data_IF_591231815444
#
_entry.id   IF_591231815444
#
_cell.length_a   1.000
_cell.length_b   1.000
_cell.length_c   1.000
_cell.angle_alpha   90.00
_cell.angle_beta   90.00
_cell.angle_gamma   90.00
#
_symmetry.space_group_name_H-M   'P 1'
#
loop_
_entity.id
_entity.type
_entity.pdbx_description
1 polymer ?
#
# COMPACT_ATOMS: atom_id res chain seq x y z
N UNK A 1 13.70 7.94 -19.49
CA UNK A 1 12.40 8.47 -19.78
C UNK A 1 12.13 9.21 -20.55
N UNK A 2 11.12 9.39 -21.36
CA UNK A 2 10.76 10.09 -22.83
C UNK A 2 10.05 11.06 -21.94
N UNK A 3 10.18 12.62 -22.62
CA UNK A 3 9.37 13.71 -21.81
C UNK A 3 8.02 13.92 -21.95
N UNK A 4 7.21 12.85 -22.83
CA UNK A 4 5.89 12.35 -23.21
C UNK A 4 5.37 11.70 -22.20
N UNK A 5 6.15 10.29 -21.65
CA UNK A 5 5.95 9.53 -20.85
C UNK A 5 6.03 10.43 -19.39
N UNK A 6 6.77 11.40 -18.65
CA UNK A 6 7.01 12.40 -18.16
C UNK A 6 6.01 13.47 -17.54
N UNK A 7 5.46 13.75 -18.60
CA UNK A 7 4.12 14.37 -19.22
C UNK A 7 3.37 13.72 -18.40
N UNK A 8 2.97 12.80 -19.00
CA UNK A 8 1.31 11.93 -18.86
C UNK A 8 1.43 11.26 -16.83
N UNK A 9 2.80 10.98 -16.66
CA UNK A 9 2.86 10.62 -15.28
C UNK A 9 2.81 12.09 -14.43
N UNK A 10 3.56 13.01 -14.54
CA UNK A 10 2.37 14.44 -13.70
C UNK A 10 1.38 14.63 -14.06
N UNK A 11 0.93 14.52 -15.20
CA UNK A 11 -0.85 14.67 -15.33
C UNK A 11 -1.53 13.96 -14.53
N UNK A 12 -1.37 12.44 -14.36
CA UNK A 12 -1.88 11.64 -13.55
C UNK A 12 -1.77 11.82 -11.97
N UNK A 13 -0.34 11.83 -11.28
CA UNK A 13 -0.13 12.90 -10.20
C UNK A 13 -0.89 13.70 -10.00
N UNK A 14 -1.61 14.80 -10.79
CA UNK A 14 -1.96 16.18 -10.34
C UNK A 14 -3.34 16.03 -10.53
N UNK A 15 -3.70 15.03 -11.29
CA UNK A 15 -5.28 14.52 -11.27
C UNK A 15 -6.24 14.77 -9.85
N UNK A 16 -6.81 15.22 -10.05
CA UNK A 16 -8.08 14.97 -8.65
C UNK A 16 -8.53 13.65 -8.40
N UNK A 17 -8.47 13.00 -7.34
CA UNK A 17 -8.67 11.08 -7.31
C UNK A 17 -10.15 10.82 -7.98
N UNK A 18 -10.72 12.28 -7.49
CA UNK A 18 -12.28 11.83 -8.12
C UNK A 18 -12.48 11.61 -9.77
N UNK A 19 -11.93 12.09 -10.12
CA UNK A 19 -11.55 12.82 -11.86
C UNK A 19 -10.94 11.06 -12.40
N UNK A 20 -10.30 10.55 -11.53
CA UNK A 20 -9.32 9.21 -12.15
C UNK A 20 -10.34 7.69 -12.36
N UNK A 21 -9.75 7.54 -13.42
CA UNK A 21 -10.76 6.27 -14.16
C UNK A 21 -10.08 5.00 -13.49
N UNK A 22 -10.64 4.10 -13.43
CA UNK A 22 -10.56 2.63 -12.88
C UNK A 22 -8.61 2.38 -12.94
N UNK A 23 -8.82 2.06 -13.98
CA UNK A 23 -7.32 1.79 -14.58
C UNK A 23 -6.18 2.98 -14.27
N UNK A 24 -6.42 3.98 -13.93
CA UNK A 24 -5.44 5.42 -13.40
C UNK A 24 -5.51 4.87 -12.37
N UNK A 25 -6.69 4.33 -11.45
CA UNK A 25 -6.86 4.51 -9.62
C UNK A 25 -5.48 3.37 -9.46
N UNK A 26 -5.53 1.92 -10.37
CA UNK A 26 -5.05 0.93 -9.81
C UNK A 26 -3.29 1.42 -10.22
N UNK A 27 -3.09 1.93 -10.95
CA UNK A 27 -1.55 2.70 -10.91
C UNK A 27 -0.78 3.68 -10.04
N UNK A 28 -1.84 3.87 -8.69
CA UNK A 28 -1.20 4.91 -8.05
C UNK A 28 -0.85 3.86 -6.92
N UNK A 29 -1.20 2.92 -6.73
CA UNK A 29 -0.18 1.49 -5.62
C UNK A 29 0.83 1.20 -6.07
N UNK A 30 1.92 1.34 -5.28
CA UNK A 30 3.31 1.44 -5.79
C UNK A 30 3.69 -0.05 -5.56
N UNK A 31 2.86 -1.23 -4.83
CA UNK A 31 2.86 -2.41 -4.74
C UNK A 31 3.53 -2.93 -3.32
N UNK A 32 3.62 -1.75 -2.43
CA UNK A 32 4.95 -1.86 -1.34
C UNK A 32 4.66 -2.82 -0.31
N UNK A 33 3.11 -3.43 -0.16
CA UNK A 33 2.36 -4.68 0.59
C UNK A 33 2.08 -4.65 1.28
N UNK A 34 2.37 -3.00 2.35
CA UNK A 34 2.24 -2.51 3.71
C UNK A 34 0.74 -2.79 3.69
N UNK A 35 0.00 -2.48 3.45
CA UNK A 35 -1.38 -2.73 3.47
C UNK A 35 -1.87 -3.86 4.03
N UNK A 36 -1.70 -5.14 3.46
CA UNK A 36 -1.56 -6.64 4.02
C UNK A 36 -1.11 -6.63 4.72
N UNK A 37 -0.12 -6.25 5.56
CA UNK A 37 0.01 -6.46 7.00
C UNK A 37 -1.21 -6.59 8.09
N UNK A 38 -1.34 -7.39 9.04
CA UNK A 38 -2.16 -7.15 10.24
C UNK A 38 -1.89 -5.89 11.19
N UNK A 39 -3.54 -5.27 11.32
CA UNK A 39 -3.06 -4.53 12.01
C UNK A 39 -3.67 -4.70 13.56
N UNK A 40 -3.17 -3.99 14.43
CA UNK A 40 -4.30 -4.02 15.80
C UNK A 40 -4.71 -2.79 16.10
N UNK A 41 -6.23 -3.09 17.06
CA UNK A 41 -6.35 -1.36 17.71
C UNK A 41 -6.01 -1.83 19.33
N UNK A 42 -5.66 -0.85 19.89
CA UNK A 42 -5.38 -1.04 21.20
C UNK A 42 -5.44 0.69 21.65
N UNK A 43 -6.46 0.29 22.76
CA UNK A 43 -6.58 1.56 23.43
C UNK A 43 -6.77 2.90 22.22
N UNK A 44 -8.06 2.75 21.19
CA UNK A 44 -8.12 3.71 19.93
C UNK A 44 -6.54 3.74 19.15
N UNK A 45 -5.74 3.23 18.99
CA UNK A 45 -4.63 2.98 18.25
C UNK A 45 -4.51 2.19 17.84
N UNK A 46 -4.19 2.08 16.35
CA UNK A 46 -3.99 1.59 15.34
C UNK A 46 -2.04 1.07 15.36
N UNK A 47 -1.74 -0.37 15.98
CA UNK A 47 -0.70 -0.65 15.39
C UNK A 47 -0.27 -1.35 14.59
N UNK A 48 0.77 -1.25 13.59
CA UNK A 48 1.10 -2.02 12.54
C UNK A 48 1.88 -3.59 13.32
N UNK A 49 1.77 -4.67 12.50
CA UNK A 49 2.61 -5.69 12.68
C UNK A 49 3.19 -6.46 11.47
N UNK A 50 4.35 -7.37 11.90
CA UNK A 50 4.90 -7.68 10.77
C UNK A 50 4.30 -8.91 10.41
N UNK A 51 3.02 -8.96 10.81
CA UNK A 51 2.26 -10.19 10.27
C UNK A 51 1.44 -10.02 8.89
N UNK A 52 2.12 -10.98 7.68
CA UNK A 52 1.53 -10.96 6.33
C UNK A 52 -0.09 -11.22 6.47
N UNK A 53 -0.92 -10.86 5.54
CA UNK A 53 -1.86 -11.58 5.27
C UNK A 53 -1.03 -13.23 4.65
N UNK A 54 -1.88 -14.35 4.21
CA UNK A 54 -1.10 -15.51 4.24
C UNK A 54 -1.09 -15.29 2.03
N UNK A 55 -2.39 -14.54 1.98
CA UNK A 55 -2.25 -13.90 0.15
C UNK A 55 -1.17 -13.28 -0.57
N UNK A 56 -0.68 -12.49 0.50
CA UNK A 56 0.15 -11.70 0.20
C UNK A 56 1.70 -12.58 -0.06
N UNK A 57 2.11 -12.37 -1.38
CA UNK A 57 3.41 -12.95 -1.67
C UNK A 57 4.57 -12.03 -1.30
N UNK A 58 5.19 -12.73 -0.84
CA UNK A 58 6.29 -11.54 0.00
C UNK A 58 7.74 -11.43 -0.99
N UNK A 59 7.43 -11.34 -1.54
CA UNK A 59 8.45 -11.48 -3.05
C UNK A 59 8.31 -10.24 -4.06
N UNK A 60 6.73 -10.68 -4.33
CA UNK A 60 6.82 -9.54 -5.46
C UNK A 60 5.80 -8.39 -4.84
N UNK A 61 5.09 -8.47 -3.06
CA UNK A 61 4.53 -7.63 -2.40
C UNK A 61 3.08 -7.65 -2.91
N UNK A 62 2.76 -8.46 -3.55
CA UNK A 62 1.01 -8.72 -4.76
C UNK A 62 0.66 -9.41 -3.74
N UNK A 63 -0.90 -9.52 -3.84
CA UNK A 63 -2.17 -9.96 -3.46
C UNK A 63 -2.15 -11.61 -4.20
N UNK A 64 -1.88 -12.29 -4.02
CA UNK A 64 -2.60 -13.48 -4.92
C UNK A 64 -3.55 -13.56 -5.26
N UNK A 65 -4.73 -13.26 -4.57
CA UNK A 65 -6.27 -13.16 -5.04
C UNK A 65 -6.89 -12.12 -5.18
N UNK A 66 -6.33 -11.10 -5.58
CA UNK A 66 -6.95 -9.41 -5.59
C UNK A 66 -7.90 -9.65 -5.96
N UNK A 67 -8.20 -10.29 -7.36
CA UNK A 67 -9.34 -10.58 -7.76
C UNK A 67 -10.51 -11.58 -6.81
N UNK A 68 -10.39 -11.78 -5.72
CA UNK A 68 -11.38 -12.50 -5.29
C UNK A 68 -11.05 -12.36 -3.58
N UNK A 69 -10.50 -11.30 -3.66
CA UNK A 69 -9.68 -11.29 -1.90
C UNK A 69 -10.56 -11.06 -1.12
N UNK A 70 -12.07 -10.06 -1.43
CA UNK A 70 -13.10 -10.38 -0.42
C UNK A 70 -14.07 -11.90 -0.19
N UNK A 71 -14.11 -12.11 -1.48
CA UNK A 71 -14.44 -13.63 -0.88
C UNK A 71 -13.80 -14.50 0.42
N UNK A 72 -12.41 -14.50 -0.12
CA UNK A 72 -11.57 -15.28 0.49
C UNK A 72 -10.86 -14.30 1.92
N UNK A 73 -10.66 -13.02 2.05
CA UNK A 73 -10.56 -12.45 3.57
C UNK A 73 -11.60 -11.71 3.34
N UNK A 74 -12.90 -12.16 4.45
CA UNK A 74 -13.76 -10.57 4.35
C UNK A 74 -13.87 -9.45 5.28
N UNK A 75 -12.17 -9.63 5.99
CA UNK A 75 -11.65 -8.45 6.49
C UNK A 75 -11.01 -7.65 6.02
N UNK A 76 -10.80 -7.98 4.34
CA UNK A 76 -9.63 -7.06 3.53
C UNK A 76 -10.56 -5.79 3.26
N UNK A 77 -9.47 -4.80 3.06
CA UNK A 77 -10.12 -3.54 2.93
C UNK A 77 -9.89 -3.16 1.58
N UNK A 78 -11.25 -2.23 0.69
CA UNK A 78 -11.29 -1.69 -0.52
C UNK A 78 -10.33 -0.25 0.02
N UNK A 79 -9.27 -0.36 -1.06
CA UNK A 79 -8.87 1.44 -1.40
C UNK A 79 -9.54 1.90 -2.04
N UNK A 80 -10.36 2.54 -1.86
CA UNK A 80 -11.36 2.98 -2.71
C UNK A 80 -11.43 4.58 -2.63
N UNK A 81 -11.86 5.56 -3.39
CA UNK A 81 -12.36 7.00 -3.01
C UNK A 81 -13.24 7.19 -1.78
N UNK A 82 -13.99 6.45 -1.32
CA UNK A 82 -14.86 6.85 -0.42
C UNK A 82 -13.98 6.29 1.02
N UNK A 83 -13.09 5.39 1.07
CA UNK A 83 -12.36 4.54 2.14
C UNK A 83 -10.75 5.97 2.22
N UNK A 84 -10.22 6.21 1.46
CA UNK A 84 -9.63 7.34 1.32
C UNK A 84 -9.96 8.58 1.86
N UNK A 85 -11.18 9.36 1.77
CA UNK A 85 -11.78 10.37 2.39
C UNK A 85 -12.26 10.25 4.08
N UNK A 86 -12.19 9.10 4.29
CA UNK A 86 -12.68 8.72 5.83
C UNK A 86 -11.46 8.97 6.64
N UNK A 87 -9.77 9.05 6.02
CA UNK A 87 -8.80 9.38 6.90
C UNK A 87 -8.24 7.83 7.36
N UNK A 88 -8.17 7.05 7.14
CA UNK A 88 -8.17 5.45 7.15
C UNK A 88 -6.62 5.65 8.33
N UNK A 89 -6.63 5.12 9.26
CA UNK A 89 -5.29 5.06 9.94
C UNK A 89 -4.24 3.25 9.94
N UNK A 90 -5.29 2.54 8.79
CA UNK A 90 -5.05 1.32 8.87
C UNK A 90 -3.79 1.68 7.19
N UNK A 91 -3.96 2.54 6.35
CA UNK A 91 -2.78 3.07 5.23
C UNK A 91 -1.80 3.48 5.90
N UNK A 92 -0.67 3.20 5.62
CA UNK A 92 0.81 3.45 5.63
C UNK A 92 0.73 4.79 5.58
N UNK A 93 1.65 5.94 5.95
CA UNK A 93 1.62 7.22 5.58
C UNK A 93 2.53 7.56 4.35
N UNK A 94 3.10 6.29 4.03
CA UNK A 94 3.98 6.51 2.17
C UNK A 94 2.85 5.82 1.13
N UNK A 95 1.43 5.47 1.65
CA UNK A 95 0.71 5.16 0.62
C UNK A 95 0.35 5.94 -0.29
N UNK A 96 0.68 5.68 -1.48
CA UNK A 96 0.16 6.72 -2.99
C UNK A 96 -1.02 7.67 -2.45
N UNK A 97 -1.95 7.00 -2.65
CA UNK A 97 -3.64 7.33 -2.43
C UNK A 97 -3.70 8.51 -0.65
N UNK A 98 -3.05 8.10 0.25
CA UNK A 98 -2.89 8.63 1.29
C UNK A 98 -1.99 10.07 1.50
N UNK A 99 -0.77 10.08 0.17
CA UNK A 99 -0.07 11.34 0.16
C UNK A 99 -0.98 11.93 -0.13
N UNK A 100 -1.34 11.82 -2.15
CA UNK A 100 -2.29 12.35 -2.65
C UNK A 100 -3.52 13.22 -2.21
N UNK A 101 -4.36 12.41 -1.60
CA UNK A 101 -5.17 12.88 -0.66
C UNK A 101 -5.45 13.94 0.28
N UNK A 102 -4.04 14.04 0.77
CA UNK A 102 -3.18 14.68 1.70
C UNK A 102 -3.03 16.14 1.28
N UNK A 103 -2.60 15.91 -0.03
CA UNK A 103 -1.97 17.23 -0.66
C UNK A 103 -0.57 16.78 -1.08
N UNK A 104 0.50 16.06 -0.67
CA UNK A 104 1.10 15.33 -0.93
C UNK A 104 1.62 14.86 -2.22
N UNK A 105 2.79 15.39 -3.05
CA UNK A 105 3.55 14.65 -3.98
C UNK A 105 4.00 13.12 -4.02
N UNK A 106 3.44 12.32 -4.82
CA UNK A 106 4.36 11.10 -5.23
C UNK A 106 5.86 11.34 -5.00
N UNK A 107 6.18 10.15 -3.83
CA UNK A 107 7.49 9.88 -3.69
C UNK A 107 8.17 9.32 -4.95
N UNK A 108 9.77 9.83 -5.06
CA UNK A 108 10.79 9.38 -6.47
C UNK A 108 10.98 7.97 -6.53
N UNK A 109 10.64 7.05 -5.71
CA UNK A 109 10.27 5.49 -6.02
C UNK A 109 9.14 5.22 -6.40
N UNK A 110 8.20 5.94 -6.48
CA UNK A 110 6.72 5.60 -7.10
C UNK A 110 6.96 5.41 -8.73
N UNK A 111 6.59 4.35 -8.79
CA UNK A 111 6.80 3.98 -10.25
C UNK A 111 6.24 4.99 -11.31
N UNK A 112 5.44 5.71 -10.86
CA UNK A 112 4.87 6.37 -12.28
C UNK A 112 6.14 7.46 -12.24
N UNK A 113 6.61 7.75 -11.18
CA UNK A 113 7.98 8.90 -10.97
C UNK A 113 9.17 8.23 -11.74
N UNK A 114 9.34 7.19 -11.40
CA UNK A 114 10.70 6.30 -11.59
C UNK A 114 10.49 5.82 -12.71
N UNK A 115 9.27 5.40 -13.14
CA UNK A 115 9.22 4.41 -14.71
C UNK A 115 9.47 3.12 -14.69
N UNK A 116 10.07 2.66 -12.98
CA UNK A 116 10.24 1.71 -13.02
C UNK A 116 9.82 0.71 -11.46
N UNK A 117 8.43 0.06 -12.03
CA UNK A 117 8.19 -1.31 -11.45
C UNK A 117 8.82 -1.60 -9.79
N UNK A 118 9.91 -1.78 -9.84
CA UNK A 118 10.79 -2.39 -9.13
C UNK A 118 11.52 -1.34 -7.68
N UNK A 119 11.45 0.15 -8.13
CA UNK A 119 12.04 1.23 -7.96
C UNK A 119 11.30 1.01 -5.78
N UNK A 120 10.44 0.53 -5.56
CA UNK A 120 9.59 0.98 -4.29
C UNK A 120 10.71 -0.08 -3.54
N UNK A 121 10.97 -1.05 -4.28
CA UNK A 121 11.73 -2.11 -3.16
C UNK A 121 13.29 -2.12 -3.45
N UNK A 122 13.73 -0.83 -4.24
CA UNK A 122 15.05 -0.81 -4.19
C UNK A 122 15.55 0.47 -3.42
N UNK A 123 14.68 1.01 -2.88
CA UNK A 123 14.33 2.43 -2.17
C UNK A 123 13.84 1.76 -0.27
N UNK A 124 13.67 0.08 -0.43
CA UNK A 124 13.25 -0.51 0.53
C UNK A 124 12.19 -0.04 1.29
N UNK A 125 11.01 0.58 0.68
CA UNK A 125 9.82 1.15 0.54
C UNK A 125 8.94 -0.12 0.78
N UNK A 126 8.67 -1.14 0.40
CA UNK A 126 8.12 -2.16 0.06
C UNK A 126 8.67 -3.19 1.45
N UNK A 127 7.69 -4.35 1.80
CA UNK A 127 7.68 -5.30 2.65
C UNK A 127 9.13 -6.84 2.38
N UNK A 128 9.69 -6.63 0.62
CA UNK A 128 10.07 -7.34 0.46
C UNK A 128 11.51 -7.06 1.32
N UNK A 129 12.14 -8.55 1.65
CA UNK A 129 13.77 -8.23 2.60
C UNK A 129 13.15 -7.79 4.08
N UNK A 130 11.91 -7.60 4.41
CA UNK A 130 11.87 -7.33 6.22
C UNK A 130 11.48 -8.94 6.47
N UNK A 131 11.89 -8.79 8.16
CA UNK A 131 11.21 -9.89 8.92
C UNK A 131 9.93 -9.74 9.06
N UNK A 132 9.11 -10.44 7.97
CA UNK A 132 7.68 -10.59 8.15
C UNK A 132 7.56 -12.14 7.98
N UNK A 133 6.12 -12.60 8.84
CA UNK A 133 5.76 -14.22 9.47
C UNK A 133 4.32 -14.22 8.88
N UNK A 134 4.20 -15.15 8.23
CA UNK A 134 2.21 -15.42 7.38
C UNK A 134 1.64 -15.45 8.95
N UNK A 135 0.10 -15.17 8.92
CA UNK A 135 -1.06 -14.34 9.60
C UNK A 135 -1.13 -16.51 9.85
N UNK A 136 -1.01 -17.74 9.18
CA UNK A 136 -1.08 -18.86 9.74
C UNK A 136 0.17 -19.43 10.31
N UNK A 137 0.79 -18.35 10.42
CA UNK A 137 2.34 -19.31 11.80
C UNK A 137 1.92 -18.34 12.88
N UNK A 138 1.11 -17.30 13.17
CA UNK A 138 0.83 -17.07 14.69
C UNK A 138 -0.04 -17.26 15.29
N UNK A 139 0.26 -17.22 16.39
CA UNK A 139 -1.01 -17.07 17.24
C UNK A 139 -1.64 -15.74 18.10
N UNK A 140 0.00 -14.87 18.08
CA UNK A 140 -0.63 -13.88 19.27
C UNK A 140 0.21 -12.30 18.58
N UNK A 141 -0.91 -12.27 17.73
CA UNK A 141 -0.16 -10.87 16.68
C UNK A 141 0.24 -9.87 17.35
N UNK A 142 -0.11 -10.08 19.16
CA UNK A 142 0.45 -8.57 19.77
C UNK A 142 1.82 -8.72 20.22
N UNK A 143 2.73 -9.72 19.75
CA UNK A 143 3.96 -10.30 19.92
C UNK A 143 4.86 -9.51 18.51
N UNK A 144 3.86 -9.55 17.71
CA UNK A 144 4.68 -9.04 16.23
C UNK A 144 4.45 -7.33 15.85
N UNK A 145 3.96 -6.46 16.85
CA UNK A 145 3.80 -5.39 16.88
C UNK A 145 5.09 -4.53 16.28
N UNK A 146 5.27 -3.38 15.34
CA UNK A 146 6.46 -3.06 14.81
C UNK A 146 5.98 -1.74 15.18
N UNK A 147 7.44 -0.91 15.45
CA UNK A 147 7.58 0.41 15.52
C UNK A 147 7.90 1.01 13.87
N UNK A 148 7.79 0.22 12.97
CA UNK A 148 8.38 1.22 11.27
C UNK A 148 8.37 2.28 11.50
N UNK A 149 8.91 3.55 10.82
CA UNK A 149 8.58 4.64 10.69
C UNK A 149 8.02 5.36 9.80
N UNK A 150 7.60 4.23 8.33
CA UNK A 150 7.00 4.04 7.22
C UNK A 150 5.65 3.73 7.35
N UNK A 151 4.90 3.07 7.96
CA UNK A 151 3.79 2.56 8.13
C UNK A 151 2.68 3.34 9.07
#
# INVERSE_FOLDING_TARGET
>A
MTEEKKRYIVTIARRDLEDMSPAEWELLCDGCGKCCLNKLEIDGKIHFTCVRCRFLDAKSCLCRIYENRFEKVPDCRSVDLKAIREKPRWLPKTCAYWLLDNGYDLPEWHPLVSGDKDSVHRAFQSVRGRLIISESEVKHYEDYIVDWKDV
#
